data_IF_445393187799
#
_entry.id   IF_445393187799
#
_cell.length_a   1.000
_cell.length_b   1.000
_cell.length_c   1.000
_cell.angle_alpha   90.00
_cell.angle_beta   90.00
_cell.angle_gamma   90.00
#
_symmetry.space_group_name_H-M   'P 1'
#
loop_
_entity.id
_entity.type
_entity.pdbx_description
1 polymer ?
#
# COMPACT_ATOMS: atom_id res chain seq x y z
N UNK A 1 -4.88 6.34 -46.63
CA UNK A 1 -6.15 6.01 -46.13
C UNK A 1 -6.07 5.73 -44.55
N UNK A 2 -5.97 6.50 -43.82
CA UNK A 2 -5.84 6.35 -41.97
C UNK A 2 -7.49 5.89 -42.06
N UNK A 3 -6.99 4.76 -41.93
CA UNK A 3 -8.43 3.49 -40.89
C UNK A 3 -8.30 3.89 -39.83
N UNK A 4 -9.00 4.38 -39.35
CA UNK A 4 -9.78 5.52 -38.03
C UNK A 4 -10.30 4.25 -37.14
N UNK A 5 -9.37 3.71 -36.52
CA UNK A 5 -9.54 2.49 -35.35
C UNK A 5 -10.87 2.65 -34.38
N UNK A 6 -12.04 1.76 -34.46
CA UNK A 6 -12.83 2.21 -33.25
C UNK A 6 -13.08 1.19 -32.19
N UNK A 7 -12.07 1.96 -31.49
CA UNK A 7 -12.34 1.11 -29.86
C UNK A 7 -13.93 1.62 -29.37
N UNK A 8 -14.46 0.48 -28.23
CA UNK A 8 -15.38 0.04 -27.47
C UNK A 8 -15.06 -0.08 -26.65
N UNK A 9 -15.67 0.96 -25.18
CA UNK A 9 -15.78 0.31 -23.67
C UNK A 9 -16.90 0.19 -22.95
N UNK A 10 -16.91 -0.74 -22.38
CA UNK A 10 -18.04 -1.40 -22.17
C UNK A 10 -18.06 -1.42 -20.23
N UNK A 11 -18.69 -0.93 -19.83
CA UNK A 11 -18.83 -0.51 -18.62
C UNK A 11 -18.98 -1.84 -17.70
N UNK A 12 -18.47 -1.95 -16.74
CA UNK A 12 -18.92 -3.21 -15.93
C UNK A 12 -20.09 -2.66 -14.92
N UNK A 13 -20.86 -3.15 -15.10
CA UNK A 13 -22.06 -2.87 -14.21
C UNK A 13 -22.48 -4.24 -12.55
N UNK A 14 -21.12 -3.34 -11.69
CA UNK A 14 -21.32 -3.94 -10.75
C UNK A 14 -22.79 -3.92 -9.41
N UNK A 15 -22.96 -4.83 -9.67
CA UNK A 15 -24.63 -4.84 -8.87
C UNK A 15 -24.26 -4.70 -7.47
N UNK A 16 -23.51 -3.61 -6.73
CA UNK A 16 -23.52 -3.56 -4.64
C UNK A 16 -25.12 -2.88 -4.45
N UNK A 17 -25.81 -3.74 -3.32
CA UNK A 17 -26.74 -3.63 -2.80
C UNK A 17 -26.30 -2.06 -2.34
N UNK A 18 -28.13 -1.63 -2.36
CA UNK A 18 -28.22 0.05 -2.19
C UNK A 18 -27.91 0.32 -0.63
N UNK A 19 -27.96 1.79 -0.99
CA UNK A 19 -28.65 2.59 -0.48
C UNK A 19 -28.83 4.34 -0.55
N UNK A 20 -29.60 5.06 -0.83
CA UNK A 20 -29.74 6.35 -1.12
C UNK A 20 -29.38 7.27 -0.36
N UNK A 21 -28.69 8.20 -0.74
CA UNK A 21 -28.17 9.61 0.12
C UNK A 21 -28.14 10.65 -0.64
N UNK A 22 -28.38 11.62 -0.84
CA UNK A 22 -28.60 13.00 -1.67
C UNK A 22 -27.79 13.81 -0.69
N UNK A 23 -27.09 14.52 -1.42
CA UNK A 23 -26.75 15.65 -0.52
C UNK A 23 -26.59 17.12 -1.88
N UNK A 24 -27.02 17.87 -2.14
CA UNK A 24 -26.37 18.67 -2.84
C UNK A 24 -25.64 20.05 -1.85
N UNK A 25 -24.22 20.52 -2.70
CA UNK A 25 -23.41 21.34 -2.12
C UNK A 25 -23.16 22.40 -3.07
N UNK A 26 -23.81 23.36 -4.07
CA UNK A 26 -23.34 24.79 -4.45
C UNK A 26 -22.43 25.53 -3.84
N UNK A 27 -20.82 25.64 -4.21
CA UNK A 27 -19.92 26.24 -3.55
C UNK A 27 -19.21 26.84 -4.90
N UNK A 28 -19.65 28.19 -4.58
CA UNK A 28 -18.55 28.96 -5.97
C UNK A 28 -17.21 29.08 -5.14
N UNK A 29 -16.13 29.04 -5.81
CA UNK A 29 -14.70 29.54 -5.25
C UNK A 29 -14.52 30.25 -6.57
N UNK A 30 -14.13 31.22 -6.68
CA UNK A 30 -13.49 32.61 -7.15
C UNK A 30 -11.84 32.74 -7.23
N UNK A 31 -11.26 32.59 -8.41
CA UNK A 31 -9.48 32.47 -8.54
C UNK A 31 -9.03 33.81 -8.26
N UNK A 32 -8.51 34.21 -6.66
CA UNK A 32 -7.86 34.64 -6.41
C UNK A 32 -7.52 35.22 -4.96
N UNK A 33 -6.07 34.83 -4.79
CA UNK A 33 -5.60 35.07 -3.25
C UNK A 33 -4.48 34.42 -3.25
N UNK A 34 -3.10 34.97 -3.47
CA UNK A 34 -1.85 34.66 -2.91
C UNK A 34 -1.75 34.55 -1.60
N UNK A 35 -0.76 33.90 -0.96
CA UNK A 35 0.24 33.73 0.32
C UNK A 35 1.45 34.32 0.55
N UNK A 36 1.63 35.41 -0.20
CA UNK A 36 2.86 36.00 0.81
C UNK A 36 2.92 36.13 2.55
N UNK A 37 3.93 35.59 3.10
CA UNK A 37 4.67 35.91 4.00
C UNK A 37 4.59 34.32 5.18
N UNK A 38 5.99 33.80 5.32
CA UNK A 38 6.55 33.56 5.96
C UNK A 38 8.11 33.73 5.72
N UNK A 39 8.53 34.77 6.40
CA UNK A 39 9.97 35.19 6.37
C UNK A 39 10.23 34.96 8.06
N UNK A 40 11.65 34.50 8.41
CA UNK A 40 11.75 34.17 9.83
C UNK A 40 12.63 32.95 9.55
N UNK A 41 13.88 32.72 9.66
CA UNK A 41 14.70 31.85 9.65
C UNK A 41 15.12 32.31 10.90
N UNK A 42 15.66 31.65 12.29
CA UNK A 42 16.24 32.19 13.42
C UNK A 42 17.89 31.78 12.85
N UNK A 43 18.67 32.59 12.88
CA UNK A 43 19.85 32.56 12.58
C UNK A 43 20.57 31.89 14.01
N UNK A 44 21.30 30.99 14.62
CA UNK A 44 21.53 30.20 15.46
C UNK A 44 22.61 29.16 14.94
N UNK A 45 22.62 28.89 13.85
CA UNK A 45 23.48 27.34 12.90
C UNK A 45 24.92 27.65 13.45
N UNK A 46 25.46 27.38 14.85
CA UNK A 46 27.11 27.16 14.98
C UNK A 46 27.36 26.24 14.18
N UNK A 47 28.57 26.33 13.47
CA UNK A 47 29.07 25.71 12.00
C UNK A 47 29.88 24.96 12.76
N UNK A 48 29.18 23.40 12.39
CA UNK A 48 29.74 22.05 12.65
C UNK A 48 30.89 21.79 11.57
N UNK A 49 31.92 22.49 12.44
CA UNK A 49 33.50 21.81 11.91
C UNK A 49 33.67 20.86 13.25
N UNK A 50 33.65 19.61 12.75
CA UNK A 50 34.64 18.88 13.82
C UNK A 50 34.38 18.19 15.18
N UNK A 51 33.17 16.96 14.33
CA UNK A 51 33.87 15.71 15.02
C UNK A 51 34.24 14.64 13.92
N UNK A 52 34.63 14.28 13.74
CA UNK A 52 34.96 12.83 14.21
C UNK A 52 34.39 11.43 13.08
N UNK A 53 35.35 10.90 12.71
CA UNK A 53 34.47 9.50 11.61
C UNK A 53 33.75 8.58 13.13
N UNK A 54 32.10 8.67 12.92
CA UNK A 54 31.48 7.53 14.14
C UNK A 54 31.01 6.55 13.13
N UNK A 55 31.36 6.01 12.66
CA UNK A 55 30.71 4.86 12.78
C UNK A 55 29.79 3.74 13.26
N UNK A 56 29.86 4.90 14.33
CA UNK A 56 28.60 4.45 15.72
C UNK A 56 27.25 5.30 15.68
N UNK A 57 26.85 6.04 15.04
CA UNK A 57 25.46 6.48 14.21
C UNK A 57 24.85 5.43 13.78
N UNK A 58 25.27 4.34 13.54
CA UNK A 58 24.37 3.23 13.09
C UNK A 58 23.34 2.46 14.27
N UNK A 59 24.36 1.83 15.08
CA UNK A 59 23.88 0.92 15.93
C UNK A 59 22.31 1.56 16.62
N UNK A 60 21.38 1.37 16.11
CA UNK A 60 19.75 1.71 17.14
C UNK A 60 20.53 1.25 18.51
N UNK A 61 20.01 1.91 19.65
CA UNK A 61 20.06 0.92 20.94
C UNK A 61 19.70 -0.39 20.94
N UNK A 62 20.03 -1.12 21.93
CA UNK A 62 20.13 -2.79 21.77
C UNK A 62 17.87 -2.33 22.39
N UNK A 63 17.00 -2.71 21.11
CA UNK A 63 15.89 -3.09 21.37
C UNK A 63 16.43 -4.57 22.50
N UNK A 64 15.23 -4.81 23.03
CA UNK A 64 14.80 -6.06 24.37
C UNK A 64 14.12 -7.25 23.45
N UNK A 65 13.44 -6.51 22.33
CA UNK A 65 12.52 -7.79 21.80
C UNK A 65 12.99 -7.21 20.39
N UNK A 66 12.75 -8.37 19.56
CA UNK A 66 13.27 -8.77 18.05
C UNK A 66 11.98 -7.84 17.33
N UNK A 67 10.57 -8.00 17.37
CA UNK A 67 9.70 -7.53 16.94
C UNK A 67 9.37 -6.03 17.15
N UNK A 68 9.26 -5.56 16.03
CA UNK A 68 8.81 -4.03 16.35
C UNK A 68 8.01 -3.68 14.95
N UNK A 69 6.44 -2.63 15.68
CA UNK A 69 6.12 -1.70 14.65
C UNK A 69 6.58 -1.27 13.37
N UNK A 70 6.47 -1.83 12.62
CA UNK A 70 7.24 -0.95 11.03
C UNK A 70 6.66 -0.31 10.45
N UNK A 71 5.40 -0.15 10.17
CA UNK A 71 4.75 0.18 9.31
C UNK A 71 2.97 0.51 9.38
N UNK A 72 2.49 1.48 9.12
CA UNK A 72 0.68 1.68 9.73
C UNK A 72 0.46 2.34 9.38
N UNK A 73 -0.69 2.19 8.11
CA UNK A 73 -2.07 2.65 7.46
C UNK A 73 -3.21 2.82 8.25
N UNK A 74 -3.71 3.98 8.85
CA UNK A 74 -5.35 3.51 9.67
C UNK A 74 -5.98 4.28 8.62
N UNK A 75 -6.18 4.61 7.43
CA UNK A 75 -6.74 4.46 6.64
C UNK A 75 -6.19 3.98 4.98
N UNK A 76 -6.56 2.87 4.45
CA UNK A 76 -6.38 2.14 3.47
C UNK A 76 -7.58 2.39 2.87
N UNK A 77 -7.24 3.11 1.25
CA UNK A 77 -8.32 3.13 0.24
C UNK A 77 -7.32 2.41 -0.91
N UNK A 78 -6.59 1.41 -0.68
CA UNK A 78 -5.92 0.74 -2.18
C UNK A 78 -4.30 0.79 -2.07
N UNK A 79 -4.07 1.04 -0.87
CA UNK A 79 -2.43 0.40 -0.15
C UNK A 79 -2.03 -0.79 -0.91
N UNK A 80 -2.66 -1.66 0.20
CA UNK A 80 -3.26 -3.25 0.23
C UNK A 80 -4.25 -3.60 0.13
N UNK A 81 -4.31 -5.12 0.04
CA UNK A 81 -5.57 -5.51 -0.18
C UNK A 81 -5.57 -7.08 0.47
N UNK A 82 -6.50 -7.33 1.35
CA UNK A 82 -6.44 -8.57 1.95
C UNK A 82 -6.97 -10.12 1.19
N UNK A 83 -6.52 -11.19 1.56
CA UNK A 83 -6.85 -12.38 0.51
C UNK A 83 -8.39 -12.36 0.23
N UNK A 84 -9.38 -11.72 0.53
CA UNK A 84 -10.84 -11.48 0.05
C UNK A 84 -10.85 -10.11 -0.30
N UNK A 85 -9.86 -9.41 -0.98
CA UNK A 85 -9.56 -8.45 -1.64
C UNK A 85 -10.50 -7.19 -1.25
N UNK A 86 -10.41 -6.92 0.62
CA UNK A 86 -10.88 -5.71 1.05
C UNK A 86 -9.28 -4.60 1.17
N UNK A 87 -9.91 -3.63 1.49
CA UNK A 87 -8.91 -2.28 1.60
C UNK A 87 -9.47 -2.27 3.20
N UNK A 88 -8.57 -2.53 3.98
CA UNK A 88 -8.61 -2.15 5.62
C UNK A 88 -7.69 -2.03 5.94
N UNK A 89 -7.66 -1.42 7.15
CA UNK A 89 -6.00 -0.46 8.10
C UNK A 89 -5.28 -1.52 7.97
N UNK A 90 -4.26 -1.83 8.49
CA UNK A 90 -2.92 -2.57 7.94
C UNK A 90 -1.65 -2.03 9.24
N UNK A 91 -1.47 -3.03 10.00
CA UNK A 91 0.11 -2.99 10.88
C UNK A 91 0.93 -3.31 10.11
N UNK A 92 2.47 -3.56 10.22
CA UNK A 92 3.24 -4.09 9.79
C UNK A 92 4.31 -4.43 11.30
N UNK A 93 4.89 -5.67 11.12
CA UNK A 93 5.41 -6.02 11.94
C UNK A 93 6.75 -6.49 11.07
N UNK A 94 8.01 -5.98 12.25
CA UNK A 94 9.54 -6.66 10.90
C UNK A 94 10.05 -7.09 12.30
N UNK A 95 10.78 -7.81 11.96
CA UNK A 95 11.87 -8.65 12.38
C UNK A 95 13.48 -7.89 12.63
N UNK A 96 13.24 -6.85 13.55
CA UNK A 96 15.33 -6.19 13.64
C UNK A 96 16.01 -6.67 13.98
N UNK A 97 16.13 -8.24 14.19
CA UNK A 97 17.02 -8.73 14.92
C UNK A 97 17.92 -9.64 14.20
N UNK A 98 19.28 -10.19 13.92
CA UNK A 98 19.64 -10.99 13.13
C UNK A 98 19.48 -12.56 13.00
N UNK A 99 18.37 -12.77 13.87
CA UNK A 99 18.36 -14.13 13.94
C UNK A 99 16.44 -14.28 13.69
N UNK A 100 15.97 -15.33 13.38
CA UNK A 100 14.77 -15.91 13.43
C UNK A 100 13.93 -15.69 14.62
N UNK A 101 12.68 -14.89 14.25
CA UNK A 101 12.16 -14.49 15.52
C UNK A 101 10.78 -14.83 15.55
N UNK A 102 10.25 -15.82 16.46
CA UNK A 102 8.54 -16.30 16.60
C UNK A 102 7.74 -15.11 17.14
N UNK A 103 6.52 -15.16 16.53
CA UNK A 103 5.44 -13.74 17.04
C UNK A 103 5.01 -14.88 18.27
N UNK A 104 5.20 -15.96 18.58
CA UNK A 104 4.27 -16.58 19.71
C UNK A 104 4.70 -16.18 21.13
N UNK A 105 3.37 -16.18 21.94
CA UNK A 105 3.48 -15.32 23.25
C UNK A 105 3.39 -13.09 22.96
N UNK A 106 3.67 -12.71 21.64
CA UNK A 106 3.52 -11.97 21.29
C UNK A 106 1.72 -11.22 21.84
N UNK A 107 1.27 -10.10 21.91
CA UNK A 107 0.21 -9.24 22.05
C UNK A 107 0.72 -7.89 21.58
N UNK A 108 -0.97 -7.96 20.49
CA UNK A 108 -1.07 -6.14 20.02
C UNK A 108 -2.13 -5.88 20.19
N UNK A 109 -2.31 -4.74 20.44
CA UNK A 109 -3.57 -3.98 20.30
C UNK A 109 -3.75 -2.11 20.18
N UNK A 110 -4.81 -1.30 20.02
CA UNK A 110 -4.87 -0.39 19.77
C UNK A 110 -5.11 0.57 21.29
N UNK A 111 -5.51 -0.83 22.10
CA UNK A 111 -5.48 -0.34 23.80
C UNK A 111 -5.07 -1.44 24.56
N UNK A 112 -3.98 -0.79 25.99
CA UNK A 112 -3.63 -1.55 26.88
C UNK A 112 -4.04 -2.72 27.44
N UNK A 113 -5.81 -2.31 27.64
CA UNK A 113 -6.32 -2.89 28.71
C UNK A 113 -7.01 -4.02 27.38
N UNK A 114 -6.81 -3.70 26.17
CA UNK A 114 -7.39 -4.92 24.85
C UNK A 114 -6.47 -5.55 24.08
N UNK A 115 -6.00 -6.64 24.05
CA UNK A 115 -4.60 -6.89 23.47
C UNK A 115 -5.26 -8.06 22.76
N UNK A 116 -4.72 -8.37 21.88
CA UNK A 116 -5.09 -9.61 20.88
C UNK A 116 -3.27 -10.44 20.84
N UNK A 117 -3.68 -11.30 20.89
CA UNK A 117 -2.31 -12.68 20.78
C UNK A 117 -2.23 -12.64 19.29
N UNK A 118 -0.82 -13.03 19.18
CA UNK A 118 -0.54 -12.88 17.70
C UNK A 118 -0.10 -14.41 17.25
N UNK A 119 -0.71 -15.02 16.37
CA UNK A 119 -0.10 -16.27 15.66
C UNK A 119 1.23 -16.50 15.78
N UNK A 120 1.42 -18.10 15.87
CA UNK A 120 2.80 -18.57 16.35
C UNK A 120 3.57 -18.44 14.51
N UNK A 121 3.94 -17.35 14.08
CA UNK A 121 4.26 -17.43 12.85
C UNK A 121 6.37 -16.81 13.27
N UNK A 122 7.09 -17.42 12.51
CA UNK A 122 8.46 -17.36 12.50
C UNK A 122 8.72 -16.20 11.27
N UNK A 123 9.41 -15.09 11.55
CA UNK A 123 10.46 -14.13 10.89
C UNK A 123 11.45 -14.48 10.70
N UNK A 124 12.14 -14.49 9.55
CA UNK A 124 14.01 -14.41 9.14
C UNK A 124 14.01 -13.18 9.61
N UNK A 125 15.26 -13.00 10.30
CA UNK A 125 15.94 -11.25 10.04
C UNK A 125 15.49 -10.38 8.87
N UNK A 126 14.97 -8.99 9.19
CA UNK A 126 14.34 -8.09 8.19
C UNK A 126 13.16 -8.87 7.50
N UNK A 127 12.42 -9.71 7.86
CA UNK A 127 10.90 -10.31 7.11
C UNK A 127 10.23 -9.26 7.75
N UNK A 128 9.37 -9.16 7.16
CA UNK A 128 7.76 -8.37 7.77
C UNK A 128 6.99 -9.37 7.72
N UNK A 129 5.42 -8.49 8.63
CA UNK A 129 3.90 -8.91 8.53
C UNK A 129 3.03 -8.39 8.34
N UNK A 130 2.29 -8.59 7.69
CA UNK A 130 0.94 -7.42 7.44
C UNK A 130 -0.11 -8.31 8.51
N UNK A 131 -0.08 -7.41 9.48
CA UNK A 131 -2.01 -7.12 9.68
C UNK A 131 -2.79 -6.48 9.39
N UNK A 132 -4.08 -7.22 9.39
CA UNK A 132 -5.07 -6.27 8.59
C UNK A 132 -5.80 -5.80 10.38
N UNK A 133 -6.23 -4.57 9.93
CA UNK A 133 -6.92 -4.20 11.50
C UNK A 133 -8.71 -3.30 10.99
N UNK A 134 -9.36 -4.60 11.08
CA UNK A 134 -10.57 -4.66 10.40
C UNK A 134 -11.88 -4.95 11.46
N UNK A 135 -11.61 -5.65 12.65
CA UNK A 135 -12.93 -6.03 13.29
C UNK A 135 -13.38 -7.47 12.74
N UNK A 136 -12.40 -8.44 12.20
CA UNK A 136 -12.99 -9.49 11.56
C UNK A 136 -12.18 -10.70 11.31
N UNK A 137 -11.78 -11.36 12.87
CA UNK A 137 -11.27 -12.58 13.04
C UNK A 137 -11.25 -13.71 12.41
N UNK A 138 -12.25 -14.05 11.56
CA UNK A 138 -12.93 -15.18 11.26
C UNK A 138 -12.42 -15.36 10.01
N UNK A 139 -12.05 -14.04 9.35
CA UNK A 139 -11.15 -14.24 7.99
C UNK A 139 -9.91 -14.75 7.44
N UNK A 140 -8.72 -14.58 9.02
CA UNK A 140 -8.16 -15.09 8.93
C UNK A 140 -6.71 -14.96 10.17
N UNK A 141 -5.51 -15.77 10.29
CA UNK A 141 -4.77 -15.74 11.39
C UNK A 141 -4.30 -14.20 11.36
N UNK A 142 -4.00 -13.40 10.25
CA UNK A 142 -3.98 -12.28 10.21
C UNK A 142 -4.76 -10.97 10.39
N UNK A 143 -5.95 -11.18 10.67
CA UNK A 143 -6.95 -10.62 10.87
C UNK A 143 -7.16 -10.04 12.39
N UNK A 144 -7.16 -8.31 13.21
CA UNK A 144 -7.28 -8.14 13.89
C UNK A 144 -8.66 -7.33 15.23
N UNK A 145 -9.31 -7.81 16.00
CA UNK A 145 -10.27 -7.46 16.60
C UNK A 145 -10.60 -5.86 16.83
N UNK A 146 -9.61 -5.22 15.90
CA UNK A 146 -10.37 -3.94 15.95
C UNK A 146 -9.87 -3.16 15.06
N UNK A 147 -10.69 -1.65 14.77
CA UNK A 147 -9.59 -0.92 13.52
C UNK A 147 -9.04 0.24 14.20
N UNK A 148 -8.52 1.06 13.59
CA UNK A 148 -7.52 2.30 13.27
C UNK A 148 -8.21 3.27 13.09
N UNK A 149 -8.29 4.46 13.68
CA UNK A 149 -8.84 5.75 13.54
C UNK A 149 -7.54 6.25 12.69
N UNK A 150 -7.86 6.92 11.52
CA UNK A 150 -7.37 8.06 10.94
C UNK A 150 -7.36 9.34 11.67
N UNK A 151 -8.00 9.46 12.89
CA UNK A 151 -7.20 10.85 13.31
C UNK A 151 -6.48 10.76 14.29
N UNK A 152 -5.80 9.44 14.39
CA UNK A 152 -4.38 8.94 14.92
C UNK A 152 -4.36 8.34 16.92
N UNK A 153 -4.58 7.19 16.91
CA UNK A 153 -4.41 6.80 18.36
C UNK A 153 -3.16 5.85 18.31
N UNK A 154 -2.68 5.33 19.34
CA UNK A 154 -1.31 4.36 19.72
C UNK A 154 -1.70 3.01 19.29
N UNK A 155 -1.08 2.22 19.09
CA UNK A 155 -0.19 0.98 18.69
C UNK A 155 0.36 0.52 19.57
N UNK A 156 -0.65 -0.59 20.65
CA UNK A 156 1.35 -1.56 21.55
C UNK A 156 1.60 -2.71 20.75
N UNK A 157 3.12 -2.88 21.02
CA UNK A 157 3.10 -4.37 20.65
C UNK A 157 3.67 -4.51 22.18
N UNK A 158 3.20 -5.48 22.99
CA UNK A 158 4.09 -6.31 24.22
C UNK A 158 4.61 -7.61 23.78
N UNK A 159 5.36 -8.02 24.49
CA UNK A 159 6.52 -9.04 24.27
C UNK A 159 5.86 -10.73 24.96
N UNK A 160 6.08 -11.94 24.88
CA UNK A 160 6.09 -12.84 25.70
C UNK A 160 6.21 -12.55 27.25
N UNK A 161 6.76 -11.86 27.78
CA UNK A 161 6.44 -11.67 29.16
C UNK A 161 5.86 -10.37 29.64
N UNK A 162 4.89 -10.17 28.80
CA UNK A 162 3.90 -9.08 28.77
C UNK A 162 4.50 -7.45 29.43
N UNK A 163 6.13 -7.33 29.05
CA UNK A 163 6.51 -5.59 29.20
C UNK A 163 6.26 -5.52 27.53
N UNK A 164 6.21 -4.32 27.80
CA UNK A 164 5.84 -3.78 26.48
C UNK A 164 7.43 -2.91 25.60
N UNK A 165 6.80 -3.66 24.42
CA UNK A 165 8.16 -4.07 23.23
C UNK A 165 8.47 -3.16 22.52
N UNK A 166 7.21 -2.32 21.84
CA UNK A 166 7.00 -1.46 20.67
C UNK A 166 5.96 -0.64 21.34
N UNK A 167 5.64 0.25 20.81
CA UNK A 167 4.47 1.58 20.55
C UNK A 167 4.46 2.82 19.70
N UNK A 168 3.52 2.99 18.87
CA UNK A 168 3.06 3.88 17.99
C UNK A 168 2.35 5.05 18.17
N UNK A 169 2.41 5.91 18.20
CA UNK A 169 1.80 6.68 18.80
C UNK A 169 1.55 7.54 17.45
N UNK A 170 0.27 6.90 17.08
CA UNK A 170 -0.20 7.73 15.43
C UNK A 170 -1.15 8.82 15.40
N UNK A 171 -0.21 10.24 14.56
CA UNK A 171 -0.97 10.81 14.48
C UNK A 171 -2.06 11.05 13.34
N UNK A 172 -2.72 12.11 13.52
CA UNK A 172 -3.93 12.19 12.24
C UNK A 172 -3.19 11.47 10.92
N UNK A 173 -3.42 10.83 10.18
CA UNK A 173 -3.15 10.06 8.82
C UNK A 173 -4.30 10.46 7.75
N UNK A 174 -3.48 11.07 6.57
CA UNK A 174 -4.40 11.13 5.28
C UNK A 174 -4.68 10.10 4.68
N UNK A 175 -5.85 9.62 3.90
CA UNK A 175 -6.38 8.77 2.93
C UNK A 175 -4.91 8.01 2.57
N UNK A 176 -4.14 6.63 2.49
CA UNK A 176 -3.39 6.00 2.01
C UNK A 176 -1.80 6.41 2.65
N UNK A 177 -1.83 7.61 3.64
CA UNK A 177 -0.14 7.99 4.58
C UNK A 177 0.02 6.59 5.29
N UNK A 178 1.55 6.16 5.21
CA UNK A 178 1.96 5.45 6.23
C UNK A 178 2.32 6.08 7.38
N UNK A 179 2.15 5.88 8.45
CA UNK A 179 3.55 5.91 9.64
C UNK A 179 4.61 5.05 9.56
N UNK A 180 4.99 5.16 9.10
CA UNK A 180 6.31 4.04 8.63
C UNK A 180 7.84 4.45 9.62
N UNK A 181 8.23 3.52 10.19
CA UNK A 181 9.60 3.29 10.39
C UNK A 181 10.96 3.36 9.72
N UNK A 182 11.69 4.66 9.66
CA UNK A 182 12.78 5.24 8.75
C UNK A 182 13.93 5.27 9.78
N UNK A 183 14.60 5.25 9.44
CA UNK A 183 15.50 3.83 8.92
C UNK A 183 14.28 2.56 9.22
N UNK A 184 14.44 1.58 8.23
CA UNK A 184 13.38 0.13 8.71
C UNK A 184 13.86 -0.40 9.83
N UNK A 185 12.63 -0.55 9.90
CA UNK A 185 12.91 -1.57 11.97
C UNK A 185 13.80 -0.65 12.87
N UNK A 186 14.47 -0.12 12.61
CA UNK A 186 15.53 0.74 13.72
C UNK A 186 14.84 2.27 13.81
N UNK A 187 15.10 2.89 13.00
CA UNK A 187 14.80 4.39 12.86
C UNK A 187 13.66 5.10 13.94
N UNK A 188 13.24 6.10 14.00
CA UNK A 188 11.78 6.68 14.40
C UNK A 188 10.61 6.52 13.45
N UNK A 189 9.16 6.89 13.62
CA UNK A 189 8.29 7.22 12.87
C UNK A 189 8.40 8.66 11.98
N UNK A 190 8.33 8.08 10.85
CA UNK A 190 7.38 9.60 10.25
C UNK A 190 5.98 9.44 9.04
N UNK A 191 5.45 10.35 9.00
CA UNK A 191 4.44 10.30 8.03
C UNK A 191 4.42 10.14 6.78
N UNK A 192 4.64 9.29 6.01
CA UNK A 192 4.57 9.13 4.49
C UNK A 192 3.76 8.97 3.66
N UNK A 193 3.57 9.61 2.35
CA UNK A 193 2.93 9.68 1.85
C UNK A 193 2.95 8.59 0.59
N UNK A 194 3.89 7.68 0.44
CA UNK A 194 4.64 6.09 0.44
C UNK A 194 4.47 5.14 1.20
N UNK A 195 3.43 4.16 1.10
CA UNK A 195 3.26 2.82 1.98
C UNK A 195 4.01 1.88 1.25
N UNK A 196 4.56 0.70 1.82
CA UNK A 196 5.31 -0.35 1.38
C UNK A 196 4.86 -1.66 1.89
N UNK A 197 3.74 -1.97 2.16
CA UNK A 197 3.25 -3.36 3.20
C UNK A 197 3.89 -4.31 2.23
N UNK A 198 4.63 -5.36 3.11
CA UNK A 198 5.27 -6.19 2.79
C UNK A 198 6.82 -6.14 2.30
N UNK A 199 7.22 -5.02 2.19
CA UNK A 199 8.50 -4.41 2.15
C UNK A 199 9.19 -3.75 3.16
N UNK A 200 10.61 -3.24 3.21
CA UNK A 200 10.81 -2.74 3.98
C UNK A 200 11.03 -1.44 3.50
N UNK A 201 10.92 -0.58 4.48
CA UNK A 201 10.60 1.06 4.62
C UNK A 201 11.38 1.91 3.64
N UNK A 202 12.70 1.33 4.04
CA UNK A 202 14.07 1.82 3.68
C UNK A 202 14.72 2.68 4.38
N UNK A 203 15.48 3.46 3.87
CA UNK A 203 16.43 4.73 4.63
C UNK A 203 15.51 6.25 4.76
N UNK A 204 14.60 6.36 3.77
CA UNK A 204 13.92 7.45 3.46
C UNK A 204 12.70 7.28 3.43
N UNK A 205 11.90 8.07 3.81
CA UNK A 205 10.44 8.20 3.12
C UNK A 205 9.87 8.59 1.64
N UNK A 206 9.99 7.81 1.12
CA UNK A 206 9.75 8.45 -0.36
C UNK A 206 9.69 6.92 -1.20
N UNK A 207 8.97 7.14 -2.58
CA UNK A 207 9.40 5.74 -3.37
C UNK A 207 10.62 5.12 -3.31
N UNK A 208 11.30 3.70 -3.12
CA UNK A 208 12.51 3.39 -3.47
C UNK A 208 13.21 4.22 -4.75
N UNK A 209 14.19 4.14 -4.80
CA UNK A 209 15.13 4.95 -5.59
C UNK A 209 14.71 3.84 -6.85
N UNK A 210 14.77 4.20 -8.06
CA UNK A 210 14.95 3.67 -9.39
C UNK A 210 15.95 2.37 -9.51
N UNK A 211 15.43 1.57 -9.92
CA UNK A 211 16.96 0.95 -10.04
C UNK A 211 17.61 1.06 -11.13
N UNK A 212 19.18 0.95 -10.56
CA UNK A 212 20.26 1.63 -11.69
C UNK A 212 19.95 1.14 -13.04
N UNK A 213 19.25 0.95 -14.16
CA UNK A 213 19.03 0.48 -15.52
C UNK A 213 20.43 0.58 -16.19
N UNK A 214 21.31 0.08 -16.66
CA UNK A 214 21.99 0.24 -17.62
C UNK A 214 21.36 1.08 -18.91
N UNK A 215 21.84 2.40 -19.71
CA UNK A 215 21.66 2.86 -20.57
C UNK A 215 21.62 2.50 -21.30
N UNK A 216 21.48 0.85 -21.66
CA UNK A 216 21.24 -0.42 -22.72
C UNK A 216 20.85 -1.07 -21.93
N UNK A 217 19.68 -1.45 -22.49
CA UNK A 217 18.99 -3.05 -21.99
C UNK A 217 18.42 -3.82 -23.52
N UNK A 218 19.72 -4.63 -23.23
CA UNK A 218 19.56 -5.75 -24.72
C UNK A 218 18.44 -6.77 -24.06
N UNK A 219 17.48 -6.77 -24.07
CA UNK A 219 16.70 -7.90 -24.41
C UNK A 219 17.04 -8.47 -25.26
N UNK A 220 17.29 -10.34 -24.89
CA UNK A 220 17.10 -10.90 -25.98
C UNK A 220 15.76 -11.11 -27.02
N UNK A 221 16.27 -11.10 -28.09
CA UNK A 221 14.97 -11.06 -29.41
C UNK A 221 14.13 -11.80 -28.82
N UNK A 222 12.54 -11.46 -28.80
CA UNK A 222 11.35 -12.50 -28.59
C UNK A 222 11.09 -13.51 -29.37
N UNK A 223 11.24 -14.77 -29.60
CA UNK A 223 11.44 -15.87 -30.77
C UNK A 223 9.91 -15.79 -30.85
N UNK A 224 9.20 -15.20 -31.54
CA UNK A 224 8.21 -14.78 -31.78
C UNK A 224 7.49 -16.75 -32.37
N UNK A 225 6.35 -17.73 -31.82
CA UNK A 225 6.22 -18.55 -32.29
C UNK A 225 5.67 -18.40 -33.50
N UNK A 226 5.90 -18.78 -35.59
CA UNK A 226 5.10 -18.73 -36.25
C UNK A 226 4.54 -20.48 -36.37
N UNK A 227 3.13 -19.72 -36.61
CA UNK A 227 2.68 -18.77 -37.05
C UNK A 227 2.15 -17.97 -36.16
N UNK A 228 2.15 -16.35 -36.34
CA UNK A 228 1.67 -15.59 -35.08
C UNK A 228 0.47 -16.31 -34.64
N UNK A 229 -0.24 -16.45 -33.57
CA UNK A 229 -1.88 -16.67 -33.53
C UNK A 229 -2.37 -15.87 -34.07
N UNK A 230 -3.00 -15.78 -34.70
CA UNK A 230 -4.10 -14.77 -35.34
C UNK A 230 -5.46 -15.44 -34.35
N UNK A 231 -5.75 -14.12 -33.98
CA UNK A 231 -7.00 -14.40 -32.65
C UNK A 231 -7.71 -15.08 -33.74
N UNK A 232 -8.78 -15.66 -33.00
CA UNK A 232 -9.93 -16.91 -33.56
C UNK A 232 -10.93 -16.03 -33.85
N UNK A 233 -10.97 -14.61 -33.21
CA UNK A 233 -12.24 -13.79 -33.74
C UNK A 233 -11.99 -12.58 -34.05
N UNK A 234 -12.75 -11.54 -34.50
CA UNK A 234 -12.18 -9.78 -34.59
C UNK A 234 -12.09 -9.24 -33.39
N UNK A 235 -12.56 -9.72 -32.14
CA UNK A 235 -12.48 -8.97 -30.95
C UNK A 235 -11.09 -9.20 -29.76
N UNK A 236 -10.99 -8.43 -29.36
CA UNK A 236 -9.71 -8.65 -28.64
C UNK A 236 -9.68 -8.09 -27.63
N UNK A 237 -9.53 -8.23 -25.96
CA UNK A 237 -9.33 -7.42 -25.13
C UNK A 237 -7.99 -6.27 -25.02
N UNK A 238 -8.15 -5.49 -25.03
CA UNK A 238 -6.69 -4.19 -24.71
C UNK A 238 -6.55 -3.74 -23.78
N UNK A 239 -7.97 -3.36 -22.71
CA UNK A 239 -7.39 -2.94 -21.51
C UNK A 239 -8.48 -3.31 -20.25
N UNK A 240 -8.07 -3.74 -19.06
CA UNK A 240 -9.11 -4.14 -18.40
C UNK A 240 -9.01 -3.07 -17.12
N UNK A 241 -9.43 -2.63 -16.32
CA UNK A 241 -9.78 -1.29 -15.46
C UNK A 241 -10.39 -1.79 -14.21
N UNK A 242 -9.95 -2.13 -13.55
CA UNK A 242 -11.01 -2.66 -12.36
C UNK A 242 -10.94 -1.59 -11.16
N UNK A 243 -10.23 -0.57 -11.03
CA UNK A 243 -10.09 0.72 -10.18
C UNK A 243 -10.05 2.26 -10.61
N UNK A 244 -10.31 2.18 -11.93
CA UNK A 244 -10.29 3.67 -12.43
C UNK A 244 -10.40 5.00 -11.57
N UNK A 245 -9.68 5.84 -12.05
CA UNK A 245 -10.00 7.66 -11.46
C UNK A 245 -11.70 7.28 -11.61
N UNK A 246 -12.33 8.43 -10.27
CA UNK A 246 -13.16 9.02 -10.91
C UNK A 246 -13.33 9.97 -11.37
N UNK A 247 -14.21 9.76 -12.74
CA UNK A 247 -15.78 9.81 -12.37
C UNK A 247 -15.76 7.89 -13.55
N UNK A 248 -14.72 7.38 -13.73
CA UNK A 248 -14.82 6.24 -14.48
C UNK A 248 -15.07 4.94 -13.95
N UNK A 249 -16.01 4.58 -14.10
CA UNK A 249 -16.30 2.76 -13.63
C UNK A 249 -15.51 2.03 -14.21
N UNK A 250 -15.62 0.87 -13.26
CA UNK A 250 -14.40 -0.62 -14.16
C UNK A 250 -14.97 -0.85 -15.18
N UNK A 251 -13.62 -0.93 -16.29
CA UNK A 251 -14.27 -1.05 -17.42
C UNK A 251 -13.18 -2.62 -18.53
N UNK A 252 -13.82 -2.99 -19.06
CA UNK A 252 -13.18 -3.53 -20.73
C UNK A 252 -13.17 -2.79 -21.57
N UNK A 253 -12.29 -2.74 -22.58
CA UNK A 253 -11.82 -2.28 -23.05
C UNK A 253 -11.59 -3.25 -24.70
N UNK A 254 -12.50 -3.25 -25.47
CA UNK A 254 -12.12 -4.19 -26.58
C UNK A 254 -11.83 -3.27 -27.65
N UNK A 255 -10.66 -4.65 -28.90
CA UNK A 255 -10.16 -3.74 -30.24
C UNK A 255 -10.85 -4.58 -30.74
N UNK A 256 -11.57 -3.91 -32.49
CA UNK A 256 -11.95 -4.82 -33.49
C UNK A 256 -10.49 -5.06 -34.12
N UNK A 257 -9.97 -5.70 -34.36
CA UNK A 257 -9.08 -6.19 -35.12
C UNK A 257 -9.52 -6.27 -37.04
N UNK A 258 -10.73 -6.22 -37.28
CA UNK A 258 -11.04 -6.93 -38.17
C UNK A 258 -11.03 -5.13 -39.10
N UNK A 259 -11.27 -5.75 -39.96
CA UNK A 259 -11.34 -4.05 -41.25
C UNK A 259 -13.00 -3.50 -41.35
N UNK A 260 -14.00 -4.91 -40.89
CA UNK A 260 -14.94 -4.63 -40.85
C UNK A 260 -15.67 -4.29 -39.57
N UNK A 261 -16.98 -4.12 -39.10
CA UNK A 261 -17.85 -3.91 -38.02
C UNK A 261 -17.85 -5.34 -37.45
N UNK A 262 -17.45 -5.49 -36.36
CA UNK A 262 -18.22 -6.89 -35.25
C UNK A 262 -19.24 -6.78 -35.25
N UNK A 263 -20.06 -8.22 -34.83
CA UNK A 263 -21.17 -7.88 -34.92
C UNK A 263 -21.45 -8.34 -33.39
N UNK A 264 -21.41 -8.03 -31.92
CA UNK A 264 -21.03 -7.59 -30.69
C UNK A 264 -22.33 -9.24 -30.21
N UNK A 265 -23.25 -9.77 -31.08
CA UNK A 265 -24.58 -10.39 -30.17
C UNK A 265 -23.52 -11.65 -30.17
N UNK A 266 -22.82 -11.94 -31.16
CA UNK A 266 -22.09 -13.35 -31.00
C UNK A 266 -21.05 -13.67 -29.79
N UNK A 267 -21.12 -12.72 -28.89
CA UNK A 267 -20.13 -12.35 -27.94
C UNK A 267 -20.45 -12.38 -26.90
N UNK A 268 -19.68 -12.97 -25.79
CA UNK A 268 -20.29 -13.05 -24.34
C UNK A 268 -18.73 -12.55 -23.78
N UNK A 269 -18.51 -11.67 -23.05
CA UNK A 269 -17.99 -11.54 -21.51
C UNK A 269 -18.09 -12.18 -20.31
N UNK A 270 -17.18 -13.33 -19.96
CA UNK A 270 -18.02 -13.78 -18.74
C UNK A 270 -16.01 -13.84 -17.87
N UNK A 271 -16.25 -13.33 -16.21
CA UNK A 271 -14.95 -13.56 -15.70
C UNK A 271 -14.88 -15.29 -15.41
N UNK A 272 -13.65 -15.64 -15.58
CA UNK A 272 -14.07 -17.42 -15.16
C UNK A 272 -13.31 -17.11 -13.67
N UNK A 273 -13.79 -17.94 -13.03
CA UNK A 273 -12.64 -18.83 -11.95
C UNK A 273 -12.08 -19.87 -12.22
N UNK A 274 -10.45 -19.84 -12.38
CA UNK A 274 -9.73 -21.06 -12.50
C UNK A 274 -10.43 -22.36 -11.75
N UNK A 275 -10.58 -22.93 -12.10
CA UNK A 275 -10.80 -24.13 -11.20
C UNK A 275 -9.88 -25.14 -10.77
#
# INVERSE_FOLDING_TARGET
>A
MIAKTKSLILGLALSACGESGTVAHTGDVRPDGGLDGLGGRPADARPLDGLANDAALDAAPPVKYALRLEEIVARNDGVAVDELGATTDLIELVNADSAPASLDGYTIGDRRDRLHSLPALTLQPGETVVFFADDELADGPLHLPFRLSGEGEPVFLFGPDRELADVADIPALLPNFAFARIPSARGAFEVCAWATPGQANGDTCGAPPPPELPDDVTFAEYEWTEPWPHPPAPLVITEISLRPAPPLAPFVELLNTASNPADLSAFHLTVGALS
#
